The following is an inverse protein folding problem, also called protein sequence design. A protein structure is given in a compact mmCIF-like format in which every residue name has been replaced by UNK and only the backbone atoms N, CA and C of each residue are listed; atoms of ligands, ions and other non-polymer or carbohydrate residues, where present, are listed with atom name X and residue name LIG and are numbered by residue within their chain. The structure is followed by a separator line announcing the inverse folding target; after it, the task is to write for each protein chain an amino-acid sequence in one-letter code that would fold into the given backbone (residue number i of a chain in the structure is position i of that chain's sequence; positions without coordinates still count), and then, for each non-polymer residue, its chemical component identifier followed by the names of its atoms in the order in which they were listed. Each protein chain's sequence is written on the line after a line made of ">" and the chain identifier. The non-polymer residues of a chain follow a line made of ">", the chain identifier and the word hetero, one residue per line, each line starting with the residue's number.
data_IF_536119016150
#
_entry.id   IF_536119016150
#
_cell.length_a   1.000
_cell.length_b   1.000
_cell.length_c   1.000
_cell.angle_alpha   90.00
_cell.angle_beta   90.00
_cell.angle_gamma   90.00
#
_symmetry.space_group_name_H-M   'P 1'
#
loop_
_entity.id
_entity.type
_entity.pdbx_description
1 polymer ?
#
# COMPACT_ATOMS: atom_id res chain seq x y z
N UNK A 1 -15.88 -15.97 12.71
CA UNK A 1 -14.16 -16.28 11.90
C UNK A 1 -13.80 -14.57 11.74
N UNK A 2 -12.93 -14.09 12.11
CA UNK A 2 -12.86 -12.75 12.42
C UNK A 2 -11.73 -12.16 10.98
N UNK A 3 -11.92 -11.97 9.85
CA UNK A 3 -10.83 -11.27 9.40
C UNK A 3 -10.53 -10.49 9.05
N UNK A 4 -9.41 -10.42 10.44
CA UNK A 4 -8.79 -8.91 10.65
C UNK A 4 -8.01 -9.48 11.36
N UNK A 5 -6.53 -9.21 10.74
CA UNK A 5 -4.68 -9.09 10.89
C UNK A 5 -4.38 -8.29 11.87
N UNK A 6 -4.20 -8.97 13.16
CA UNK A 6 -3.57 -8.15 13.93
C UNK A 6 -1.87 -7.82 13.68
N UNK A 7 -2.07 -6.73 13.19
CA UNK A 7 -0.74 -6.54 13.46
C UNK A 7 0.47 -6.13 14.53
N UNK A 8 0.03 -5.92 15.82
CA UNK A 8 0.16 -5.73 17.15
C UNK A 8 -0.33 -4.93 17.87
N UNK A 9 0.12 -4.38 19.11
CA UNK A 9 -0.49 -3.71 19.86
C UNK A 9 0.53 -2.44 20.26
N UNK A 10 -0.69 -1.37 19.82
CA UNK A 10 0.23 0.30 20.11
C UNK A 10 -0.76 0.89 21.30
N UNK A 11 -0.10 1.28 22.28
CA UNK A 11 -0.60 1.60 23.94
C UNK A 11 -1.60 0.56 24.41
N UNK A 12 -1.83 -0.54 24.04
CA UNK A 12 -2.59 -1.40 24.51
C UNK A 12 -4.26 -1.44 24.07
N UNK A 13 -4.14 -1.02 22.86
CA UNK A 13 -5.41 -1.54 21.49
C UNK A 13 -4.58 -2.11 20.19
N UNK A 14 -5.22 -3.37 20.39
CA UNK A 14 -4.69 -4.25 19.32
C UNK A 14 -5.47 -3.99 17.88
N UNK A 15 -4.12 -2.79 16.99
CA UNK A 15 -4.68 -2.76 15.84
C UNK A 15 -4.78 -4.04 14.74
N UNK A 16 -6.31 -4.29 14.97
CA UNK A 16 -6.33 -5.04 13.62
C UNK A 16 -6.49 -4.59 12.25
N UNK A 17 -5.80 -5.24 11.59
CA UNK A 17 -5.92 -4.67 9.76
C UNK A 17 -6.99 -5.49 9.02
N UNK A 18 -7.94 -4.76 8.62
CA UNK A 18 -9.18 -6.36 7.72
C UNK A 18 -8.37 -6.35 6.37
N UNK A 19 -8.23 -7.21 5.80
CA UNK A 19 -8.36 -7.44 4.60
C UNK A 19 -8.77 -6.91 3.40
N UNK A 20 -9.93 -6.01 3.72
CA UNK A 20 -10.08 -4.92 2.54
C UNK A 20 -9.38 -3.33 2.73
N UNK A 21 -8.57 -3.10 4.02
CA UNK A 21 -7.64 -2.33 4.05
C UNK A 21 -6.46 -2.87 3.27
N UNK A 22 -5.86 -3.99 3.33
CA UNK A 22 -4.94 -4.07 2.66
C UNK A 22 -4.81 -4.14 1.24
N UNK A 23 -6.35 -4.62 0.87
CA UNK A 23 -6.31 -4.95 -0.86
C UNK A 23 -6.48 -3.25 -1.01
N UNK A 24 -7.14 -2.33 -0.42
CA UNK A 24 -7.15 -1.18 -0.61
C UNK A 24 -5.75 -0.01 -1.03
N UNK A 25 -4.91 -0.82 -0.10
CA UNK A 25 -3.58 -0.42 -0.04
C UNK A 25 -2.26 -0.72 -1.13
N UNK A 26 -2.75 -1.84 -1.76
CA UNK A 26 -2.28 -2.45 -2.65
C UNK A 26 -2.32 -1.80 -3.55
N UNK A 27 -4.09 -1.83 -4.49
CA UNK A 27 -4.88 -1.09 -5.43
C UNK A 27 -3.91 0.17 -5.23
N UNK A 28 -4.03 1.11 -4.31
CA UNK A 28 -3.55 2.51 -4.14
C UNK A 28 -2.19 2.38 -4.56
N UNK A 29 -1.13 1.87 -4.43
CA UNK A 29 -0.18 1.53 -4.64
C UNK A 29 0.04 1.11 -6.39
N UNK A 30 -0.31 0.45 -6.36
CA UNK A 30 -0.66 -0.12 -8.06
C UNK A 30 -1.15 1.13 -8.89
N UNK A 31 -1.89 1.50 -8.52
CA UNK A 31 -2.36 3.00 -9.28
C UNK A 31 -2.34 3.84 -9.29
N UNK A 32 -1.05 4.54 -8.21
CA UNK A 32 -0.25 5.68 -7.64
C UNK A 32 1.14 5.27 -9.14
N UNK A 33 1.32 3.78 -9.30
CA UNK A 33 2.43 3.33 -9.56
C UNK A 33 2.47 3.53 -11.61
N UNK A 34 0.82 2.90 -12.02
CA UNK A 34 0.11 2.94 -13.42
C UNK A 34 0.43 4.86 -13.65
N UNK A 35 -0.35 5.60 -12.77
CA UNK A 35 0.39 6.90 -12.94
C UNK A 35 1.24 7.72 -13.18
N UNK A 36 2.32 7.20 -12.29
CA UNK A 36 3.50 7.62 -12.23
C UNK A 36 4.58 7.35 -14.01
N UNK A 37 3.94 5.59 -14.23
CA UNK A 37 4.73 5.39 -15.25
C UNK A 37 3.92 6.16 -16.63
N UNK A 38 2.59 6.36 -16.32
CA UNK A 38 2.29 6.63 -17.66
C UNK A 38 2.10 8.60 -17.74
N UNK A 39 2.66 9.30 -16.77
CA UNK A 39 2.68 10.70 -16.31
C UNK A 39 4.71 10.81 -16.68
N UNK A 40 5.44 10.38 -16.53
CA UNK A 40 6.96 10.32 -16.28
C UNK A 40 7.21 8.83 -17.19
N UNK A 41 6.98 8.67 -18.71
CA UNK A 41 7.20 7.91 -19.27
C UNK A 41 8.90 7.59 -19.38
N UNK A 42 9.74 8.50 -19.37
CA UNK A 42 11.29 8.64 -19.48
C UNK A 42 12.05 7.77 -18.18
N UNK A 43 11.21 7.37 -17.06
CA UNK A 43 11.81 7.28 -15.81
C UNK A 43 11.82 5.56 -15.99
N UNK A 44 13.10 5.24 -15.57
CA UNK A 44 13.16 3.50 -15.76
C UNK A 44 12.53 3.02 -14.01
N UNK A 45 12.04 1.63 -14.36
CA UNK A 45 10.83 1.41 -13.48
C UNK A 45 12.02 1.27 -11.59
N UNK A 46 13.06 1.92 -11.63
CA UNK A 46 13.66 1.66 -10.41
C UNK A 46 13.69 3.09 -9.73
N UNK A 47 13.05 3.93 -10.36
CA UNK A 47 12.95 5.53 -10.49
C UNK A 47 12.00 5.76 -9.52
N UNK A 48 10.81 4.89 -10.03
CA UNK A 48 9.75 4.91 -8.87
C UNK A 48 9.76 4.88 -8.03
N UNK A 49 10.29 4.14 -7.13
CA UNK A 49 10.08 3.87 -6.04
C UNK A 49 11.57 4.23 -5.03
N UNK A 50 12.01 5.27 -5.80
CA UNK A 50 13.16 6.08 -5.11
C UNK A 50 12.83 7.25 -4.96
N UNK A 51 11.55 8.07 -5.21
CA UNK A 51 11.15 9.43 -5.13
C UNK A 51 10.03 9.28 -4.54
N UNK A 52 9.92 8.11 -3.86
CA UNK A 52 8.81 8.02 -2.39
C UNK A 52 9.44 7.66 -1.22
#
# INVERSE_FOLDING_TARGET
>A
MQPQLTLGRIFGISIGLHYSWLIIAVLITLTLRSIFHDTNDAWPDGMIWAAS
#
